data_IF_977461834534
#
_entry.id   IF_977461834534
#
_cell.length_a   1.000
_cell.length_b   1.000
_cell.length_c   1.000
_cell.angle_alpha   90.00
_cell.angle_beta   90.00
_cell.angle_gamma   90.00
#
_symmetry.space_group_name_H-M   'P 1'
#
loop_
_entity.id
_entity.type
_entity.pdbx_description
1 polymer ?
#
# COMPACT_ATOMS: atom_id res chain seq x y z
N UNK A 1 13.41 -67.94 36.41
CA UNK A 1 14.40 -66.69 36.76
C UNK A 1 14.59 -66.45 35.54
N UNK A 2 13.89 -65.10 35.18
CA UNK A 2 13.49 -64.77 34.09
C UNK A 2 14.96 -64.12 33.08
N UNK A 3 15.26 -64.27 31.84
CA UNK A 3 15.75 -63.64 31.17
C UNK A 3 15.39 -62.45 30.20
N UNK A 4 15.26 -61.66 29.95
CA UNK A 4 14.62 -60.67 29.00
C UNK A 4 15.51 -60.40 27.92
N UNK A 5 14.63 -60.24 26.99
CA UNK A 5 15.54 -59.90 25.80
C UNK A 5 15.79 -58.49 25.75
N UNK A 6 16.74 -57.99 25.22
CA UNK A 6 17.27 -56.61 24.86
C UNK A 6 17.39 -56.51 23.11
N UNK A 7 16.13 -55.62 22.49
CA UNK A 7 15.36 -55.08 21.20
C UNK A 7 16.49 -53.29 21.15
N UNK A 8 17.61 -53.41 20.22
CA UNK A 8 18.34 -52.12 20.04
C UNK A 8 17.85 -51.54 19.31
N UNK A 9 17.09 -50.69 19.44
CA UNK A 9 16.20 -49.46 19.09
C UNK A 9 17.59 -48.45 18.24
N UNK A 10 17.54 -48.38 16.70
CA UNK A 10 18.31 -47.65 16.51
C UNK A 10 17.23 -46.06 15.96
N UNK A 11 17.77 -45.22 17.16
CA UNK A 11 16.90 -43.65 16.92
C UNK A 11 17.37 -42.80 15.88
N UNK A 12 17.30 -43.04 14.92
CA UNK A 12 16.93 -42.02 13.48
C UNK A 12 17.37 -40.17 13.62
N UNK A 13 18.31 -39.83 14.14
CA UNK A 13 17.87 -38.23 14.68
C UNK A 13 17.40 -37.45 13.24
N UNK A 14 15.73 -37.26 13.43
CA UNK A 14 15.78 -36.02 12.64
C UNK A 14 15.70 -34.96 13.25
N UNK A 15 16.79 -34.17 12.37
CA UNK A 15 17.06 -32.88 11.88
C UNK A 15 15.88 -31.90 11.79
N UNK A 16 15.18 -31.27 12.26
CA UNK A 16 13.94 -30.41 12.09
C UNK A 16 14.96 -28.94 11.80
N UNK A 17 14.87 -28.29 10.63
CA UNK A 17 15.88 -27.52 10.24
C UNK A 17 14.44 -27.06 10.82
N UNK A 18 14.36 -25.58 11.50
CA UNK A 18 13.81 -24.48 12.19
C UNK A 18 14.12 -23.86 11.48
N UNK A 19 13.43 -23.24 10.45
CA UNK A 19 13.32 -22.19 9.83
C UNK A 19 13.38 -20.80 11.07
N UNK A 20 14.46 -20.14 11.24
CA UNK A 20 14.95 -19.21 11.98
C UNK A 20 14.04 -18.04 11.68
N UNK A 21 12.93 -17.76 11.74
CA UNK A 21 12.20 -16.37 11.63
C UNK A 21 13.02 -15.32 12.40
N UNK A 22 14.17 -14.37 11.53
CA UNK A 22 14.41 -13.74 12.31
C UNK A 22 13.35 -12.44 12.97
N UNK A 23 13.91 -12.28 14.36
CA UNK A 23 12.94 -11.71 15.36
C UNK A 23 12.18 -10.18 14.88
N UNK A 24 10.67 -11.11 15.15
CA UNK A 24 9.53 -9.66 14.83
C UNK A 24 10.08 -8.67 15.51
N UNK A 25 10.02 -7.35 15.16
CA UNK A 25 10.15 -6.06 15.79
C UNK A 25 8.77 -5.25 15.90
N UNK A 26 8.61 -5.10 17.21
CA UNK A 26 7.13 -4.06 17.20
C UNK A 26 7.90 -2.76 17.68
N UNK A 27 7.15 -2.11 16.56
CA UNK A 27 7.15 -0.63 17.31
C UNK A 27 5.65 -0.02 17.80
N UNK A 28 5.78 0.80 18.55
CA UNK A 28 4.35 1.45 19.14
C UNK A 28 4.74 3.14 18.84
N UNK A 29 3.81 4.24 18.49
CA UNK A 29 3.87 5.39 18.49
C UNK A 29 2.25 5.84 18.14
N UNK A 30 2.22 7.09 19.23
CA UNK A 30 0.66 7.77 19.37
C UNK A 30 -0.60 6.63 18.73
N UNK A 31 -0.49 5.67 19.45
CA UNK A 31 -1.36 4.40 19.25
C UNK A 31 -1.68 3.64 18.09
N UNK A 32 -0.96 3.84 17.16
CA UNK A 32 -0.57 2.77 16.31
C UNK A 32 0.85 1.86 16.74
N UNK A 33 0.26 0.56 16.44
CA UNK A 33 1.15 -0.55 16.37
C UNK A 33 1.74 -1.08 15.42
N UNK A 34 3.09 -1.32 15.19
CA UNK A 34 3.57 -1.92 13.53
C UNK A 34 4.21 -3.11 13.95
N UNK A 35 4.45 -3.88 13.81
CA UNK A 35 5.16 -5.22 13.63
C UNK A 35 5.79 -5.63 12.33
N UNK A 36 7.20 -6.06 12.35
CA UNK A 36 7.84 -5.74 11.41
C UNK A 36 8.68 -7.06 11.31
N UNK A 37 8.17 -7.62 10.23
CA UNK A 37 9.01 -9.48 10.46
C UNK A 37 9.66 -9.33 8.65
N UNK A 38 10.71 -10.18 8.41
CA UNK A 38 11.64 -10.35 7.65
C UNK A 38 12.00 -11.71 7.51
N UNK A 39 11.78 -13.04 6.55
CA UNK A 39 12.59 -13.91 5.83
C UNK A 39 13.62 -13.74 4.87
N UNK A 40 13.72 -12.21 4.47
CA UNK A 40 15.10 -11.86 4.15
C UNK A 40 16.34 -11.31 4.58
N UNK A 41 17.26 -12.62 5.19
CA UNK A 41 18.18 -12.17 5.72
C UNK A 41 19.33 -10.92 5.47
N UNK A 42 19.20 -10.31 4.49
CA UNK A 42 20.34 -9.52 3.80
C UNK A 42 19.32 -8.21 3.98
N UNK A 43 18.46 -8.05 4.27
CA UNK A 43 17.50 -6.62 4.20
C UNK A 43 18.71 -5.88 5.31
N UNK A 44 18.88 -4.84 4.30
CA UNK A 44 19.59 -3.39 4.70
C UNK A 44 19.03 -2.94 5.93
N UNK A 45 19.40 -3.09 7.60
CA UNK A 45 18.85 -2.34 8.77
C UNK A 45 18.59 -0.96 8.29
N UNK A 46 19.03 0.34 7.56
CA UNK A 46 18.71 1.28 7.56
C UNK A 46 17.16 1.52 6.79
N UNK A 47 17.45 0.67 5.89
CA UNK A 47 16.21 0.48 4.92
C UNK A 47 15.14 0.31 5.65
N UNK A 48 15.25 -0.74 6.16
CA UNK A 48 13.85 -1.40 7.52
C UNK A 48 13.38 -0.20 8.88
N UNK A 49 14.78 0.60 9.11
CA UNK A 49 14.27 1.80 10.04
C UNK A 49 13.84 3.08 8.75
N UNK A 50 14.17 2.75 7.96
CA UNK A 50 13.04 4.09 6.69
C UNK A 50 11.88 3.69 6.42
N UNK A 51 12.09 2.18 6.34
CA UNK A 51 10.07 1.89 5.95
C UNK A 51 9.26 1.64 7.19
N UNK A 52 9.80 1.35 8.62
CA UNK A 52 9.44 1.64 9.83
C UNK A 52 8.85 3.49 10.14
N UNK A 53 10.31 4.12 10.22
CA UNK A 53 9.54 5.46 10.05
C UNK A 53 8.59 6.44 8.95
N UNK A 54 8.88 5.87 7.82
CA UNK A 54 7.84 6.29 6.72
C UNK A 54 6.20 5.89 7.12
N UNK A 55 5.91 4.81 7.70
CA UNK A 55 4.61 4.06 8.14
C UNK A 55 4.04 5.08 9.24
N UNK A 56 5.26 5.45 9.97
CA UNK A 56 4.55 6.36 11.79
C UNK A 56 4.34 8.12 10.53
N UNK A 57 4.94 8.32 10.28
CA UNK A 57 5.00 9.74 9.40
C UNK A 57 3.28 9.82 8.31
N UNK A 58 3.17 8.64 7.96
CA UNK A 58 2.21 8.51 6.86
C UNK A 58 1.18 8.66 6.92
N UNK A 59 0.60 6.96 8.00
CA UNK A 59 -0.50 6.23 8.28
C UNK A 59 -1.31 7.43 8.85
N UNK A 60 -1.11 7.62 9.92
CA UNK A 60 -1.45 8.72 11.02
C UNK A 60 -2.55 9.42 10.30
N UNK A 61 -1.56 10.03 9.19
CA UNK A 61 -2.27 11.25 8.39
C UNK A 61 -3.41 10.89 7.85
N UNK A 62 -2.80 9.58 6.74
CA UNK A 62 -4.21 9.10 6.00
C UNK A 62 -5.07 8.38 6.75
N UNK A 63 -5.00 7.94 7.96
CA UNK A 63 -6.23 7.63 8.52
C UNK A 63 -6.66 8.51 9.50
N UNK A 64 -6.24 9.49 9.37
CA UNK A 64 -7.10 11.10 10.00
C UNK A 64 -7.54 11.62 8.49
N UNK A 65 -7.55 11.85 7.64
CA UNK A 65 -7.70 12.09 6.06
C UNK A 65 -8.90 11.46 5.84
N UNK A 66 -8.73 10.37 5.95
CA UNK A 66 -9.71 9.03 5.20
C UNK A 66 -10.56 8.37 5.94
N UNK A 67 -9.90 7.50 7.12
CA UNK A 67 -10.51 7.08 7.69
C UNK A 67 -10.01 6.52 9.19
N UNK A 68 -10.67 7.58 10.24
CA UNK A 68 -10.36 7.44 11.23
C UNK A 68 -10.14 6.12 11.74
N UNK A 69 -11.14 5.11 11.61
CA UNK A 69 -11.72 3.98 12.13
C UNK A 69 -11.14 3.16 11.70
N UNK A 70 -9.81 3.41 10.79
CA UNK A 70 -8.95 2.63 10.08
C UNK A 70 -8.06 1.44 11.64
N UNK A 71 -7.70 0.01 10.76
CA UNK A 71 -7.10 -0.14 12.25
C UNK A 71 -6.11 -0.11 12.58
N UNK A 72 -5.39 -0.20 13.80
CA UNK A 72 -4.50 0.54 14.83
C UNK A 72 -3.01 -0.34 14.82
N UNK A 73 -2.95 -1.55 14.35
CA UNK A 73 -2.03 -2.89 14.23
C UNK A 73 -2.01 -3.03 13.00
N UNK A 74 -0.51 -3.01 12.39
CA UNK A 74 -0.20 -2.92 11.09
C UNK A 74 1.12 -4.43 11.14
N UNK A 75 1.23 -4.63 9.79
CA UNK A 75 1.96 -5.68 9.93
C UNK A 75 2.94 -5.37 8.56
N UNK A 76 4.07 -5.41 8.43
CA UNK A 76 4.94 -5.21 7.54
C UNK A 76 5.47 -6.84 7.22
N UNK A 77 5.77 -7.08 6.35
CA UNK A 77 6.75 -8.38 5.81
C UNK A 77 7.34 -8.47 4.57
N UNK A 78 8.49 -8.11 5.12
CA UNK A 78 9.37 -8.86 3.46
C UNK A 78 9.86 -9.96 2.72
N UNK A 79 9.23 -10.22 2.23
CA UNK A 79 9.45 -11.88 1.58
C UNK A 79 10.20 -11.87 0.16
N UNK A 80 10.92 -13.00 0.55
CA UNK A 80 11.97 -14.28 -0.43
C UNK A 80 10.98 -14.47 -1.66
N UNK A 81 9.98 -14.68 -1.39
CA UNK A 81 8.76 -15.31 -2.39
C UNK A 81 7.67 -14.90 -3.23
N UNK A 82 7.57 -13.21 -2.73
CA UNK A 82 7.03 -12.59 -3.57
C UNK A 82 7.59 -11.59 -4.90
N UNK A 83 7.18 -11.69 -6.04
CA UNK A 83 7.34 -11.33 -7.01
C UNK A 83 7.00 -9.99 -7.53
N UNK A 84 6.05 -9.36 -7.24
CA UNK A 84 5.20 -7.99 -7.09
C UNK A 84 6.61 -6.86 -6.60
N UNK A 85 5.98 -6.07 -6.49
CA UNK A 85 6.89 -4.66 -5.78
C UNK A 85 6.38 -4.74 -4.44
N UNK A 86 4.90 -4.83 -3.57
CA UNK A 86 4.24 -4.61 -2.78
C UNK A 86 2.47 -5.15 -3.18
N UNK A 87 2.19 -5.88 -1.61
CA UNK A 87 0.99 -6.01 -1.65
C UNK A 87 0.02 -5.74 -0.29
N UNK A 88 -1.15 -5.30 -0.27
CA UNK A 88 -1.66 -5.39 1.09
C UNK A 88 -3.26 -6.08 0.68
N UNK A 89 -2.65 -6.89 2.18
CA UNK A 89 -4.12 -7.73 2.52
C UNK A 89 -4.48 -7.73 4.06
N UNK A 90 -5.53 -7.37 4.79
CA UNK A 90 -5.89 -7.68 6.06
C UNK A 90 -4.64 -7.16 7.14
N UNK A 91 -4.40 -5.50 7.20
CA UNK A 91 -3.86 -4.90 7.65
C UNK A 91 -2.56 -5.23 7.31
N UNK A 92 -1.80 -6.24 6.65
CA UNK A 92 -0.68 -6.88 6.06
C UNK A 92 0.07 -6.07 5.31
N UNK A 93 1.45 -5.14 4.58
CA UNK A 93 1.27 -5.10 3.52
C UNK A 93 3.05 -6.03 3.65
N UNK A 94 3.02 -6.77 2.43
CA UNK A 94 4.08 -7.65 2.12
C UNK A 94 4.88 -7.09 0.70
N UNK A 95 6.30 -7.06 1.05
CA UNK A 95 7.32 -6.34 -0.01
C UNK A 95 8.13 -7.31 -0.37
N UNK A 96 8.12 -7.25 -1.85
CA UNK A 96 9.29 -7.73 -2.78
C UNK A 96 10.85 -7.90 -2.09
N UNK A 97 11.60 -8.40 -1.28
CA UNK A 97 12.83 -8.24 -0.95
C UNK A 97 13.70 -8.36 -2.17
N UNK A 98 13.16 -8.60 -3.46
CA UNK A 98 14.12 -8.32 -4.87
C UNK A 98 13.70 -6.78 -5.18
N UNK A 99 12.35 -6.45 -5.10
CA UNK A 99 12.34 -4.57 -5.23
C UNK A 99 13.31 -4.14 -3.99
N UNK A 100 13.04 -4.17 -2.82
CA UNK A 100 13.87 -3.54 -1.81
C UNK A 100 15.54 -3.26 -2.49
N UNK A 101 16.13 -4.41 -2.43
CA UNK A 101 17.81 -4.60 -3.39
C UNK A 101 18.11 -3.70 -4.37
N UNK A 102 17.04 -3.43 -5.42
CA UNK A 102 16.93 -2.91 -7.15
C UNK A 102 16.59 -1.64 -6.46
N UNK A 103 15.57 -1.43 -5.73
CA UNK A 103 15.09 0.03 -4.98
C UNK A 103 15.05 0.64 -3.63
N UNK A 104 16.00 0.68 -3.47
CA UNK A 104 16.04 1.05 -1.94
C UNK A 104 15.68 1.98 -1.33
N UNK A 105 15.31 3.34 -2.37
CA UNK A 105 15.24 4.78 -2.18
C UNK A 105 13.89 4.84 -2.07
N UNK A 106 12.99 3.65 -2.63
CA UNK A 106 11.73 3.74 -2.96
C UNK A 106 10.50 3.02 -1.77
N UNK A 107 10.91 4.04 -0.52
CA UNK A 107 9.93 3.90 0.90
C UNK A 107 8.91 4.50 0.98
N UNK A 108 8.13 5.11 -0.31
CA UNK A 108 6.93 5.68 -0.78
C UNK A 108 5.93 4.86 -0.96
N UNK A 109 6.55 3.74 -1.66
CA UNK A 109 6.10 1.77 -1.72
C UNK A 109 4.71 1.59 -0.41
N UNK A 110 5.23 2.39 0.92
CA UNK A 110 4.56 2.31 2.31
C UNK A 110 3.47 3.26 2.08
N UNK A 111 3.57 4.58 1.44
CA UNK A 111 2.13 5.47 1.19
C UNK A 111 0.92 4.60 0.99
N UNK A 112 1.51 4.32 -0.64
CA UNK A 112 0.64 3.14 -1.68
C UNK A 112 0.13 2.18 -0.89
N UNK A 113 0.79 1.23 -0.35
CA UNK A 113 -0.01 0.41 0.50
C UNK A 113 -0.79 0.20 1.65
N UNK A 114 -0.28 1.61 2.70
CA UNK A 114 -0.67 1.23 3.30
C UNK A 114 -2.03 2.50 3.53
N UNK A 115 -2.14 3.07 2.18
CA UNK A 115 -3.79 4.21 1.67
C UNK A 115 -3.96 2.59 1.62
N UNK A 116 -3.85 1.21 1.38
CA UNK A 116 -4.88 0.05 0.71
C UNK A 116 -5.64 -0.23 2.30
N UNK A 117 -4.62 -0.40 3.26
CA UNK A 117 -5.25 -0.36 4.92
C UNK A 117 -6.16 0.51 5.29
N UNK A 118 -6.70 1.57 5.00
CA UNK A 118 -7.20 2.97 5.20
C UNK A 118 -8.72 2.92 4.21
N UNK A 119 -8.57 2.89 3.16
CA UNK A 119 -9.10 2.23 1.75
C UNK A 119 -10.46 1.38 2.57
N UNK A 120 -9.86 -0.11 3.26
CA UNK A 120 -10.35 -0.90 3.63
C UNK A 120 -12.24 -1.13 3.28
N UNK A 121 -12.29 -1.08 1.72
CA UNK A 121 -13.51 -1.29 0.83
C UNK A 121 -13.91 -2.71 0.86
N UNK A 122 -13.36 -3.70 1.60
CA UNK A 122 -13.90 -4.52 1.90
C UNK A 122 -13.89 -5.22 0.56
N UNK A 123 -15.40 -5.80 -0.15
CA UNK A 123 -15.78 -6.30 -1.43
C UNK A 123 -16.14 -5.28 -2.26
N UNK A 124 -15.24 -3.91 -2.52
CA UNK A 124 -15.23 -3.07 -3.71
C UNK A 124 -16.69 -2.84 -4.54
N UNK A 125 -16.75 -2.19 -4.55
CA UNK A 125 -18.22 -1.33 -5.58
C UNK A 125 -17.81 -0.56 -6.78
N UNK A 126 -16.56 -0.21 -6.55
CA UNK A 126 -15.74 0.74 -7.87
C UNK A 126 -14.92 -0.57 -8.55
N UNK A 127 -14.72 -0.15 -9.68
CA UNK A 127 -13.22 -0.42 -10.01
C UNK A 127 -12.25 -0.63 -9.73
N UNK A 128 -11.52 -1.56 -9.83
CA UNK A 128 -10.00 -1.38 -9.55
C UNK A 128 -9.03 -0.83 -9.68
N UNK A 129 -9.09 0.07 -10.89
CA UNK A 129 -8.38 1.39 -11.68
C UNK A 129 -8.53 2.61 -10.26
N UNK A 130 -9.98 2.40 -9.83
CA UNK A 130 -10.04 3.77 -8.75
C UNK A 130 -9.41 3.42 -7.74
N UNK A 131 -9.29 2.14 -6.91
CA UNK A 131 -8.81 1.73 -5.90
C UNK A 131 -7.11 1.95 -5.77
N UNK A 132 -6.65 1.70 -7.07
CA UNK A 132 -4.95 1.85 -7.08
C UNK A 132 -4.90 3.48 -7.18
N UNK A 133 -5.86 4.06 -8.40
CA UNK A 133 -5.53 5.32 -8.38
C UNK A 133 -5.27 6.46 -7.28
N UNK A 134 -6.60 6.39 -6.17
CA UNK A 134 -6.47 6.81 -4.93
C UNK A 134 -5.29 6.80 -4.25
N UNK A 135 -4.67 5.47 -4.15
CA UNK A 135 -3.22 4.92 -3.53
C UNK A 135 -2.23 5.77 -3.88
N UNK A 136 -1.90 5.62 -5.16
CA UNK A 136 -0.92 6.77 -5.52
C UNK A 136 -1.74 7.77 -6.09
N UNK A 137 -2.53 8.33 -5.69
CA UNK A 137 -2.88 9.94 -5.10
C UNK A 137 -2.29 10.30 -4.10
N UNK A 138 -2.93 9.25 -2.82
CA UNK A 138 -2.47 9.75 -1.45
C UNK A 138 -0.92 9.55 -1.58
N UNK A 139 -0.14 8.61 -2.74
CA UNK A 139 1.25 8.62 -2.37
C UNK A 139 1.85 10.07 -2.74
N UNK A 140 1.54 10.52 -4.30
CA UNK A 140 1.72 11.54 -4.44
C UNK A 140 1.49 12.98 -3.49
N UNK A 141 0.50 12.92 -2.76
CA UNK A 141 0.19 14.08 -1.55
C UNK A 141 0.81 13.63 -0.56
N UNK A 142 1.15 12.72 0.15
CA UNK A 142 1.71 12.45 1.39
C UNK A 142 2.59 11.79 1.39
N UNK A 143 3.63 11.29 0.25
CA UNK A 143 4.71 10.30 0.30
C UNK A 143 5.77 11.73 0.50
N UNK A 144 7.09 10.77 1.18
CA UNK A 144 8.36 11.75 2.47
C UNK A 144 9.45 11.88 1.50
N UNK A 145 9.50 11.07 0.16
CA UNK A 145 10.35 10.70 -0.37
C UNK A 145 10.45 9.68 -2.10
N UNK A 146 9.82 10.66 -2.57
CA UNK A 146 9.02 10.34 -4.09
C UNK A 146 10.19 10.72 -4.88
N UNK A 147 11.14 11.77 -4.72
CA UNK A 147 12.19 12.28 -5.41
C UNK A 147 13.58 11.10 -5.30
N UNK A 148 13.81 10.94 -4.20
CA UNK A 148 14.48 9.90 -3.62
C UNK A 148 14.50 8.19 -4.70
N UNK A 149 12.95 8.30 -4.97
CA UNK A 149 12.63 7.20 -5.60
C UNK A 149 12.75 7.02 -7.24
N UNK A 150 12.79 8.83 -7.45
CA UNK A 150 12.74 9.14 -8.99
C UNK A 150 11.20 8.86 -9.09
N UNK A 151 10.12 8.84 -8.10
CA UNK A 151 9.03 8.57 -8.63
C UNK A 151 8.21 10.01 -8.90
N UNK A 152 6.89 10.51 -9.44
CA UNK A 152 6.45 11.23 -10.01
C UNK A 152 4.98 11.28 -10.99
N UNK A 153 4.38 12.11 -10.92
CA UNK A 153 3.30 11.95 -12.00
C UNK A 153 3.61 11.67 -13.25
N UNK A 154 3.21 11.10 -14.15
CA UNK A 154 3.52 11.09 -15.31
C UNK A 154 2.94 12.19 -16.46
N UNK A 155 3.66 13.06 -17.32
CA UNK A 155 3.31 13.67 -18.54
C UNK A 155 2.45 12.97 -19.10
N UNK A 156 1.01 13.45 -19.33
CA UNK A 156 -0.01 13.06 -20.05
C UNK A 156 0.30 12.45 -21.60
N UNK A 157 -0.36 11.45 -21.62
CA UNK A 157 0.33 11.01 -23.96
C UNK A 157 -1.14 10.44 -24.03
N UNK A 158 -1.07 10.66 -25.41
CA UNK A 158 -2.59 10.03 -25.62
C UNK A 158 -2.93 8.87 -25.60
N UNK A 159 -2.24 7.55 -25.70
CA UNK A 159 -2.96 6.58 -24.74
C UNK A 159 -3.14 5.96 -23.87
N UNK A 160 -2.83 7.38 -22.94
CA UNK A 160 -3.52 7.17 -21.46
C UNK A 160 -4.75 7.38 -21.01
N UNK A 161 -5.36 7.18 -20.03
CA UNK A 161 -6.68 7.09 -19.65
C UNK A 161 -7.16 6.84 -18.03
N UNK A 162 -7.89 7.82 -17.70
CA UNK A 162 -8.48 7.63 -16.01
C UNK A 162 -8.40 6.24 -15.44
N UNK A 163 -8.67 5.24 -16.43
CA UNK A 163 -8.63 3.74 -16.50
C UNK A 163 -7.34 2.90 -16.00
N UNK A 164 -6.19 3.61 -16.44
CA UNK A 164 -4.76 2.74 -15.92
C UNK A 164 -4.79 2.84 -15.15
N UNK A 165 -5.19 2.96 -13.78
CA UNK A 165 -4.47 2.74 -12.83
C UNK A 165 -3.33 3.64 -12.17
N UNK A 166 -2.93 3.47 -10.89
CA UNK A 166 -1.65 4.26 -10.54
C UNK A 166 -1.44 5.72 -10.78
N UNK A 167 -0.09 6.07 -10.84
CA UNK A 167 0.53 7.39 -11.88
C UNK A 167 -0.55 8.10 -12.45
N UNK A 168 -1.20 7.24 -13.23
CA UNK A 168 -1.66 8.30 -14.48
C UNK A 168 -3.04 8.32 -14.11
N UNK A 169 -3.89 7.47 -13.03
CA UNK A 169 -5.09 7.83 -12.47
C UNK A 169 -4.90 9.30 -11.67
N UNK A 170 -3.91 8.78 -10.81
CA UNK A 170 -3.36 9.88 -9.71
C UNK A 170 -3.09 11.72 -9.99
N UNK A 171 -2.35 11.46 -11.62
CA UNK A 171 -2.54 12.88 -11.65
C UNK A 171 -3.82 13.22 -12.08
N UNK A 172 -4.38 12.61 -12.92
CA UNK A 172 -5.64 13.28 -12.88
C UNK A 172 -6.46 13.42 -11.90
N UNK A 173 -6.35 12.68 -10.81
CA UNK A 173 -7.42 12.95 -9.48
C UNK A 173 -6.56 14.62 -8.88
N UNK A 174 -4.77 14.39 -8.90
CA UNK A 174 -4.14 15.50 -8.23
C UNK A 174 -4.71 16.94 -8.71
N UNK A 175 -4.83 17.02 -10.47
CA UNK A 175 -5.79 17.55 -11.35
C UNK A 175 -6.90 18.66 -11.01
N UNK A 176 -7.86 17.31 -10.83
CA UNK A 176 -9.31 17.58 -10.39
C UNK A 176 -9.19 17.85 -8.75
N UNK A 177 -8.25 17.76 -7.98
CA UNK A 177 -8.35 18.24 -6.31
C UNK A 177 -7.68 19.46 -6.66
N UNK A 178 -7.29 20.07 -7.97
CA UNK A 178 -6.82 21.77 -7.84
C UNK A 178 -7.41 22.40 -8.67
N UNK A 179 -7.99 21.82 -9.43
CA UNK A 179 -8.46 22.78 -10.69
C UNK A 179 -10.13 22.62 -10.81
N UNK A 180 -10.84 21.39 -10.23
CA UNK A 180 -12.07 21.13 -10.01
C UNK A 180 -12.83 21.37 -8.78
N UNK A 181 -12.71 20.57 -7.78
CA UNK A 181 -12.94 21.03 -6.47
C UNK A 181 -12.49 20.26 -5.57
N UNK A 182 -11.53 20.83 -4.64
CA UNK A 182 -10.94 19.98 -3.81
C UNK A 182 -11.68 19.40 -3.02
N UNK A 183 -11.19 18.04 -2.52
CA UNK A 183 -12.08 17.23 -1.58
C UNK A 183 -12.57 15.86 -2.57
N UNK A 184 -12.62 16.00 -4.06
CA UNK A 184 -13.72 15.15 -4.87
C UNK A 184 -12.85 13.63 -4.70
N UNK A 185 -11.85 13.63 -4.60
CA UNK A 185 -11.07 12.60 -4.02
C UNK A 185 -11.30 11.75 -2.90
N UNK A 186 -11.14 12.52 -1.42
CA UNK A 186 -11.76 12.47 -0.27
C UNK A 186 -13.30 11.55 -0.31
N UNK A 187 -14.50 12.31 -0.57
CA UNK A 187 -15.53 12.22 -1.18
C UNK A 187 -15.61 10.26 -1.73
N UNK A 188 -15.28 10.25 -3.05
CA UNK A 188 -15.32 9.31 -3.62
C UNK A 188 -14.55 8.19 -2.55
N UNK A 189 -13.39 8.09 -1.89
CA UNK A 189 -12.82 7.50 -1.16
C UNK A 189 -14.10 6.78 -0.29
N UNK A 190 -14.32 7.94 0.11
CA UNK A 190 -15.45 7.09 1.51
C UNK A 190 -16.90 6.67 1.13
N UNK A 191 -17.48 7.07 -0.31
CA UNK A 191 -18.45 6.74 -1.14
C UNK A 191 -18.29 4.95 -1.07
N UNK A 192 -16.85 4.50 -1.68
CA UNK A 192 -16.04 3.40 -2.15
C UNK A 192 -16.25 2.52 -0.87
N UNK A 193 -15.58 2.98 0.35
CA UNK A 193 -16.19 2.26 1.59
C UNK A 193 -17.12 1.84 2.08
N UNK A 194 -17.83 3.13 2.18
CA UNK A 194 -19.35 3.48 2.49
C UNK A 194 -20.46 2.16 1.94
N UNK A 195 -19.65 1.67 0.32
CA UNK A 195 -20.97 0.56 -0.55
C UNK A 195 -21.48 1.60 -1.26
N UNK A 196 -21.82 2.92 -1.37
CA UNK A 196 -22.90 4.01 -2.02
C UNK A 196 -22.08 4.59 -3.45
N UNK A 197 -21.23 4.18 -3.70
CA UNK A 197 -20.50 4.49 -4.94
C UNK A 197 -21.11 3.71 -6.49
N UNK A 198 -21.55 5.50 -6.73
CA UNK A 198 -22.25 4.79 -8.43
C UNK A 198 -21.85 5.92 -9.24
N UNK A 199 -21.34 5.71 -10.46
CA UNK A 199 -20.77 7.31 -11.57
C UNK A 199 -21.70 8.05 -11.52
N UNK A 200 -22.86 8.14 -11.15
CA UNK A 200 -23.01 9.78 -11.09
C UNK A 200 -22.57 10.55 -9.75
N UNK A 201 -21.72 9.90 -8.81
CA UNK A 201 -21.53 10.80 -7.97
C UNK A 201 -20.29 11.58 -8.45
N UNK A 202 -19.44 11.78 -9.88
CA UNK A 202 -18.57 12.19 -10.05
C UNK A 202 -19.55 13.78 -10.13
N UNK A 203 -21.05 13.88 -10.99
CA UNK A 203 -21.94 14.47 -11.42
C UNK A 203 -22.63 15.50 -10.26
N UNK A 204 -22.80 14.58 -9.47
CA UNK A 204 -23.16 15.27 -7.97
C UNK A 204 -21.85 16.27 -7.16
N UNK A 205 -20.84 15.84 -7.05
CA UNK A 205 -19.32 16.43 -7.12
C UNK A 205 -19.63 17.80 -7.20
N UNK A 206 -19.24 17.80 -9.20
CA UNK A 206 -18.26 18.07 -9.68
C UNK A 206 -19.13 19.07 -10.73
N UNK A 207 -19.85 18.76 -11.39
CA UNK A 207 -20.81 18.94 -12.24
C UNK A 207 -20.75 18.26 -13.54
N UNK A 208 -20.18 17.29 -13.63
CA UNK A 208 -19.33 16.81 -15.01
C UNK A 208 -19.07 15.16 -14.27
N UNK A 209 -19.13 14.48 -15.73
CA UNK A 209 -19.05 12.75 -15.49
C UNK A 209 -17.55 12.61 -15.41
N UNK A 210 -17.02 11.35 -15.46
CA UNK A 210 -15.84 11.34 -15.56
C UNK A 210 -15.28 11.22 -17.03
N UNK A 211 -15.59 10.85 -18.30
CA UNK A 211 -15.59 10.75 -19.12
C UNK A 211 -15.36 12.92 -19.56
N UNK A 212 -16.63 13.50 -19.18
CA UNK A 212 -16.11 15.16 -19.63
C UNK A 212 -15.12 15.77 -18.74
N UNK A 213 -14.61 15.29 -17.23
CA UNK A 213 -13.62 15.52 -16.77
C UNK A 213 -12.48 15.29 -17.09
N UNK A 214 -12.34 13.87 -17.42
CA UNK A 214 -11.15 13.68 -18.61
C UNK A 214 -10.78 13.91 -19.53
N UNK A 215 -11.80 14.70 -20.44
CA UNK A 215 -11.22 15.60 -21.72
C UNK A 215 -11.07 17.23 -21.65
N UNK A 216 -11.66 17.40 -20.50
CA UNK A 216 -10.88 18.44 -20.11
C UNK A 216 -9.53 18.83 -19.57
N UNK A 217 -9.19 17.51 -18.14
CA UNK A 217 -7.78 17.29 -18.17
C UNK A 217 -6.73 17.13 -19.40
N UNK A 218 -7.60 16.16 -20.42
CA UNK A 218 -6.78 16.16 -21.73
C UNK A 218 -6.09 17.70 -21.95
N UNK A 219 -7.20 18.56 -22.21
CA UNK A 219 -7.02 19.75 -23.01
C UNK A 219 -5.95 20.79 -22.05
N UNK A 220 -5.98 20.31 -20.65
CA UNK A 220 -4.94 21.29 -19.63
C UNK A 220 -4.92 20.31 -18.65
N UNK A 221 -3.70 19.48 -18.64
CA UNK A 221 -3.23 18.69 -17.50
C UNK A 221 -2.51 19.28 -16.52
N UNK A 222 -2.26 20.67 -16.42
CA UNK A 222 -1.37 21.16 -14.94
C UNK A 222 -1.90 20.70 -13.80
N UNK A 223 -1.41 20.22 -13.09
CA UNK A 223 -0.98 19.26 -11.45
C UNK A 223 -0.60 20.37 -11.22
#
# INVERSE_FOLDING_TARGET
>A
MKKIFILTIFAALVSTFSVQLKAQEITKKNGYTLSFESNFAALDPQLKKRLIKTFFEVYPKLAKEYNPSTVKEVKFFVDTAYDGVAATADGKVTFSSMWMIKHPEDIDVVTHEVMHIVQDYGRSVGPGWLTEGIADYARYKFGVDNEGAKWSLPVLKPDHSYKNSYRITAAFFAWMEKNVKQGTIKAVDAALRDHTYTKNIWEKLTGKDLDALWADYVKNSEV
#
